data_IF_267665416308
#
_entry.id   IF_267665416308
#
_cell.length_a   1.000
_cell.length_b   1.000
_cell.length_c   1.000
_cell.angle_alpha   90.00
_cell.angle_beta   90.00
_cell.angle_gamma   90.00
#
_symmetry.space_group_name_H-M   'P 1'
#
loop_
_entity.id
_entity.type
_entity.pdbx_description
1 polymer ?
#
# COMPACT_ATOMS: atom_id res chain seq x y z
N UNK A 1 -0.36 17.03 15.45
CA UNK A 1 -1.97 16.86 16.21
C UNK A 1 -1.37 17.26 17.76
N UNK A 2 -2.60 18.08 17.85
CA UNK A 2 -2.15 18.85 19.04
C UNK A 2 -2.34 18.38 20.31
N UNK A 3 -3.42 17.47 19.88
CA UNK A 3 -4.05 16.50 21.72
C UNK A 3 -2.76 15.23 21.58
N UNK A 4 -2.23 14.68 20.75
CA UNK A 4 -0.77 13.79 21.19
C UNK A 4 0.22 14.84 21.64
N UNK A 5 0.71 16.08 21.25
CA UNK A 5 1.50 16.98 21.69
C UNK A 5 1.19 17.50 23.37
N UNK A 6 0.31 17.41 23.45
CA UNK A 6 -0.33 17.92 24.94
C UNK A 6 -0.56 16.85 25.53
N UNK A 7 -0.74 15.25 25.17
CA UNK A 7 -0.32 14.04 25.70
C UNK A 7 0.66 13.65 26.18
N UNK A 8 1.80 14.44 25.21
CA UNK A 8 3.30 14.04 25.67
C UNK A 8 3.93 15.16 26.55
N UNK A 9 3.49 16.43 26.69
CA UNK A 9 4.00 17.23 27.60
C UNK A 9 3.25 17.13 28.63
N UNK A 10 2.02 16.33 29.29
CA UNK A 10 1.55 15.82 30.43
C UNK A 10 2.14 14.61 30.85
N UNK A 11 2.79 13.48 30.18
CA UNK A 11 3.30 12.21 30.20
C UNK A 11 4.76 12.59 30.67
N UNK A 12 5.17 13.78 30.34
CA UNK A 12 6.79 14.42 30.68
C UNK A 12 6.55 15.21 31.86
N UNK A 13 5.73 15.98 32.52
CA UNK A 13 5.24 16.50 33.53
C UNK A 13 5.12 15.74 34.55
N UNK A 14 4.66 14.68 34.30
CA UNK A 14 3.97 13.40 35.03
C UNK A 14 5.81 12.03 35.46
N UNK A 15 5.96 12.21 34.65
CA UNK A 15 7.46 11.32 34.51
C UNK A 15 8.62 12.61 35.54
N UNK A 16 8.62 13.96 35.06
CA UNK A 16 9.35 14.22 35.69
C UNK A 16 9.00 14.64 37.63
N UNK A 17 7.54 14.28 37.65
CA UNK A 17 7.14 14.42 39.01
C UNK A 17 6.77 13.19 39.82
N UNK A 18 7.15 12.01 39.23
CA UNK A 18 6.87 10.71 40.25
C UNK A 18 8.46 10.19 40.27
N UNK A 19 8.97 9.60 38.91
CA UNK A 19 9.86 8.48 38.34
C UNK A 19 11.40 9.06 37.66
N UNK A 20 11.60 10.38 37.78
CA UNK A 20 12.88 10.74 37.55
C UNK A 20 13.55 10.60 38.03
N UNK A 21 13.54 10.13 39.48
CA UNK A 21 14.82 9.90 40.40
C UNK A 21 15.44 8.14 40.22
N UNK A 22 14.19 7.91 39.71
CA UNK A 22 14.04 6.17 39.95
C UNK A 22 14.59 5.70 38.98
N UNK A 23 14.45 6.26 38.19
CA UNK A 23 14.35 5.79 36.03
C UNK A 23 15.97 5.14 35.88
N UNK A 24 15.38 4.10 35.52
CA UNK A 24 16.97 3.08 35.00
C UNK A 24 17.14 3.88 33.36
N UNK A 25 18.34 3.24 33.39
CA UNK A 25 19.43 2.69 33.85
C UNK A 25 20.47 3.32 34.87
N UNK A 26 20.33 4.31 35.22
CA UNK A 26 21.16 4.79 36.40
C UNK A 26 20.27 5.30 37.65
N UNK A 27 19.56 4.73 38.18
CA UNK A 27 18.79 5.34 39.39
C UNK A 27 19.50 6.34 40.22
N UNK A 28 19.14 7.35 41.07
CA UNK A 28 19.70 7.91 41.52
C UNK A 28 20.89 9.33 41.31
N UNK A 29 22.08 9.77 42.46
CA UNK A 29 22.37 10.59 41.87
C UNK A 29 24.08 10.15 40.63
N UNK A 30 24.15 9.23 40.30
CA UNK A 30 25.18 9.07 39.38
C UNK A 30 24.30 9.21 37.66
N UNK A 31 23.04 9.10 37.91
CA UNK A 31 22.45 9.47 36.80
C UNK A 31 21.71 10.84 36.28
N UNK A 32 22.04 11.75 37.28
CA UNK A 32 22.09 13.22 37.00
C UNK A 32 22.04 14.23 36.10
N UNK A 33 23.63 13.59 35.04
CA UNK A 33 24.19 13.80 34.06
C UNK A 33 23.40 13.78 32.95
N UNK A 34 22.92 12.31 33.07
CA UNK A 34 22.64 11.54 31.36
C UNK A 34 20.97 12.26 31.40
N UNK A 35 20.47 12.30 32.63
CA UNK A 35 18.47 12.84 32.97
C UNK A 35 18.97 13.91 32.19
N UNK A 36 19.77 15.15 33.10
CA UNK A 36 19.91 16.02 32.03
C UNK A 36 19.60 16.42 30.43
N UNK A 37 20.94 15.27 30.31
CA UNK A 37 20.85 15.20 28.86
C UNK A 37 19.77 15.16 28.11
N UNK A 38 18.91 13.78 28.77
CA UNK A 38 17.92 13.27 28.35
C UNK A 38 16.63 14.59 28.13
N UNK A 39 16.60 15.20 29.18
CA UNK A 39 15.45 16.36 29.32
C UNK A 39 15.74 17.53 27.98
N UNK A 40 16.91 17.87 28.00
CA UNK A 40 17.41 18.78 26.88
C UNK A 40 17.24 18.05 25.05
N UNK A 41 17.07 17.06 25.65
CA UNK A 41 16.79 16.57 23.70
C UNK A 41 15.64 16.53 23.64
N UNK A 42 15.19 15.76 25.01
CA UNK A 42 13.37 15.71 24.99
C UNK A 42 12.60 17.01 24.56
N UNK A 43 13.14 18.49 25.30
CA UNK A 43 12.40 20.00 24.95
C UNK A 43 13.09 19.98 23.40
N UNK A 44 14.41 20.12 22.91
CA UNK A 44 15.01 20.50 21.81
C UNK A 44 13.36 19.81 20.90
N UNK A 45 13.24 18.37 20.72
CA UNK A 45 12.41 17.89 19.96
C UNK A 45 11.35 18.46 20.09
N UNK A 46 10.87 18.76 21.15
CA UNK A 46 9.28 19.27 21.48
C UNK A 46 9.31 20.38 20.75
N UNK A 47 10.86 21.68 20.74
CA UNK A 47 10.61 22.85 20.68
C UNK A 47 10.34 22.98 18.60
N UNK A 48 10.85 21.84 18.10
CA UNK A 48 10.67 21.87 16.83
C UNK A 48 9.55 21.49 16.10
N UNK A 49 8.55 20.43 16.95
CA UNK A 49 7.37 19.44 16.91
C UNK A 49 6.06 21.12 17.13
N UNK A 50 6.19 22.00 17.62
CA UNK A 50 5.39 22.96 17.49
C UNK A 50 4.46 23.72 16.99
N UNK A 51 5.54 24.13 16.33
CA UNK A 51 5.06 24.77 14.84
C UNK A 51 3.93 24.53 13.91
N UNK A 52 3.76 23.37 14.14
CA UNK A 52 3.22 22.30 13.15
C UNK A 52 1.74 21.96 13.52
N UNK A 53 1.40 22.26 15.07
CA UNK A 53 0.51 21.47 16.28
C UNK A 53 -0.86 22.95 15.45
N UNK A 54 -1.79 21.99 15.80
CA UNK A 54 -3.50 22.47 15.27
C UNK A 54 -4.08 21.91 16.77
N UNK A 55 -4.77 22.65 17.10
CA UNK A 55 -5.83 22.23 18.39
C UNK A 55 -7.25 21.79 17.97
N UNK A 56 -7.61 20.50 18.33
CA UNK A 56 -9.37 20.53 17.84
C UNK A 56 -10.19 20.92 18.71
N UNK A 57 -11.05 22.00 18.62
CA UNK A 57 -12.05 22.89 18.69
C UNK A 57 -12.74 22.24 19.62
N UNK A 58 -13.31 20.62 19.32
CA UNK A 58 -14.47 19.77 19.78
C UNK A 58 -13.86 18.80 20.92
N UNK A 59 -12.04 18.87 21.28
CA UNK A 59 -11.82 18.15 22.37
C UNK A 59 -11.62 19.13 23.77
N UNK A 60 -11.18 20.13 23.20
CA UNK A 60 -11.35 21.53 23.98
C UNK A 60 -10.15 22.51 24.39
N UNK A 61 -9.91 23.14 24.89
CA UNK A 61 -8.95 24.44 24.76
C UNK A 61 -7.47 23.72 25.03
N UNK A 62 -6.83 22.60 24.32
CA UNK A 62 -5.67 22.45 24.53
C UNK A 62 -4.37 23.02 24.12
N UNK A 63 -4.42 24.75 23.78
CA UNK A 63 -3.55 25.52 23.80
C UNK A 63 -3.44 25.82 25.24
N UNK A 64 -4.26 26.06 26.12
CA UNK A 64 -4.78 26.66 27.33
C UNK A 64 -3.87 25.35 28.33
N UNK A 65 -4.43 23.91 28.23
CA UNK A 65 -3.51 23.06 29.00
C UNK A 65 -2.82 23.24 28.54
N UNK A 66 -1.56 22.61 27.67
CA UNK A 66 -0.38 23.09 27.39
C UNK A 66 0.24 24.09 28.25
N UNK A 67 -0.62 25.10 27.93
CA UNK A 67 0.43 26.30 28.86
C UNK A 67 0.72 25.80 30.42
N UNK A 68 -0.66 25.05 30.88
CA UNK A 68 -0.93 25.54 32.76
C UNK A 68 0.40 24.18 32.72
N UNK A 69 0.45 22.52 31.87
CA UNK A 69 1.38 21.90 31.64
C UNK A 69 3.03 22.30 32.11
N UNK A 70 3.12 23.24 30.87
CA UNK A 70 4.09 24.08 30.99
C UNK A 70 4.83 24.46 32.28
N UNK A 71 3.89 25.60 32.59
CA UNK A 71 4.28 26.42 34.11
C UNK A 71 4.52 25.50 34.94
N UNK A 72 3.73 24.31 35.32
CA UNK A 72 4.00 23.42 35.92
C UNK A 72 5.08 22.80 35.93
N UNK A 73 5.44 21.74 34.74
CA UNK A 73 6.66 21.97 34.49
C UNK A 73 7.87 22.49 34.67
N UNK A 74 8.36 23.83 33.96
CA UNK A 74 8.83 24.70 34.60
C UNK A 74 9.32 24.68 36.11
N UNK A 75 8.28 24.62 37.15
CA UNK A 75 8.61 24.64 38.33
C UNK A 75 9.38 23.82 39.09
N UNK A 76 8.81 22.39 38.25
CA UNK A 76 9.61 21.18 38.67
C UNK A 76 10.84 21.00 38.06
N UNK A 77 11.43 21.68 36.81
CA UNK A 77 12.57 21.63 36.36
C UNK A 77 13.75 22.61 37.05
N UNK A 78 13.46 23.57 37.44
CA UNK A 78 13.89 24.46 38.78
C UNK A 78 14.39 23.90 40.09
N UNK A 79 13.06 23.62 40.33
CA UNK A 79 13.24 22.74 41.70
C UNK A 79 14.44 21.42 41.57
N UNK A 80 14.83 21.11 40.24
CA UNK A 80 15.53 19.90 40.34
C UNK A 80 17.06 20.37 39.50
N UNK A 81 17.14 21.44 39.32
CA UNK A 81 18.55 22.10 38.41
C UNK A 81 18.79 21.71 36.92
N UNK A 82 17.44 21.30 36.41
CA UNK A 82 17.43 21.02 35.19
C UNK A 82 17.56 22.55 34.17
N UNK A 83 17.58 22.48 32.90
CA UNK A 83 17.88 23.15 31.96
C UNK A 83 16.30 23.85 31.53
N UNK A 84 16.02 25.25 32.30
CA UNK A 84 15.00 25.04 31.71
C UNK A 84 14.83 26.44 30.38
N UNK A 85 15.97 26.88 29.98
CA UNK A 85 15.92 28.07 28.65
C UNK A 85 15.08 27.14 27.82
N UNK A 86 14.60 25.77 27.26
CA UNK A 86 14.25 25.24 25.63
C UNK A 86 12.80 25.15 26.73
N UNK A 87 12.33 25.32 27.35
CA UNK A 87 10.92 25.43 28.23
C UNK A 87 10.42 26.95 28.10
N UNK A 88 11.22 28.07 28.27
CA UNK A 88 10.54 29.42 28.05
C UNK A 88 10.19 29.85 26.38
N UNK A 89 11.20 28.61 25.78
CA UNK A 89 11.16 28.99 23.83
C UNK A 89 9.33 27.93 23.94
N UNK A 90 9.77 27.10 24.25
CA UNK A 90 8.42 26.26 23.86
C UNK A 90 7.30 26.76 24.45
N UNK A 91 7.11 27.67 25.28
CA UNK A 91 6.12 28.13 26.27
C UNK A 91 5.48 29.24 25.18
N UNK A 92 6.36 30.53 24.64
CA UNK A 92 6.33 31.46 23.61
C UNK A 92 6.18 30.70 22.30
N UNK A 93 6.30 29.87 21.98
CA UNK A 93 5.96 28.67 20.63
C UNK A 93 4.41 28.54 20.62
N UNK A 94 4.14 27.47 22.00
CA UNK A 94 2.88 27.60 22.08
C UNK A 94 1.73 28.75 22.39
N UNK A 95 1.86 30.04 22.53
CA UNK A 95 1.64 31.09 22.99
C UNK A 95 1.12 31.79 21.82
N UNK A 96 2.31 31.50 20.63
CA UNK A 96 2.07 31.75 19.36
C UNK A 96 0.98 31.46 18.14
N UNK A 97 0.89 29.58 19.14
CA UNK A 97 -0.59 28.81 18.27
C UNK A 97 -1.55 29.86 18.07
N UNK A 98 -2.98 29.39 17.46
CA UNK A 98 -4.11 30.38 17.68
C UNK A 98 -4.64 29.58 18.35
N UNK A 99 -5.43 30.83 18.79
CA UNK A 99 -6.53 30.32 19.94
C UNK A 99 -8.14 30.24 19.40
N UNK A 100 -8.38 28.96 19.73
CA UNK A 100 -9.21 27.81 19.45
C UNK A 100 -10.55 29.07 19.47
N UNK A 101 -10.89 30.03 20.12
CA UNK A 101 -11.62 31.23 19.96
C UNK A 101 -11.88 32.02 18.91
N UNK A 102 -11.17 32.56 17.93
CA UNK A 102 -10.71 33.24 16.81
C UNK A 102 -10.95 32.36 15.42
N UNK A 103 -11.91 31.75 15.38
CA UNK A 103 -12.41 30.53 14.27
C UNK A 103 -13.93 31.46 14.73
N UNK A 104 -14.25 32.25 15.36
CA UNK A 104 -15.69 32.78 15.43
C UNK A 104 -16.39 34.60 14.89
N UNK A 105 -14.91 35.12 14.11
CA UNK A 105 -15.16 36.72 13.71
C UNK A 105 -14.65 36.85 12.72
N UNK A 106 -14.12 35.78 11.20
CA UNK A 106 -13.41 36.40 10.68
C UNK A 106 -13.99 36.13 8.95
N UNK A 107 -15.14 35.62 9.29
CA UNK A 107 -15.61 34.75 8.15
C UNK A 107 -17.46 35.53 7.66
N UNK A 108 -17.59 36.70 8.48
CA UNK A 108 -19.04 37.27 7.65
C UNK A 108 -19.24 38.64 8.02
N UNK A 109 -18.46 39.07 6.89
CA UNK A 109 -18.90 40.76 6.48
C UNK A 109 -18.16 40.84 5.30
N UNK A 110 -18.61 40.64 4.28
CA UNK A 110 -18.82 41.69 2.41
C UNK A 110 -19.87 40.31 1.98
N UNK A 111 -21.12 40.61 2.30
CA UNK A 111 -22.19 40.94 1.45
C UNK A 111 -23.50 41.57 2.26
N UNK A 112 -23.60 42.87 2.06
CA UNK A 112 -25.26 43.42 2.28
C UNK A 112 -25.90 42.90 1.32
N UNK A 113 -27.14 42.81 1.68
CA UNK A 113 -28.31 43.87 1.27
C UNK A 113 -29.25 43.94 2.28
N UNK A 114 -29.90 45.28 2.26
CA UNK A 114 -30.80 45.06 3.15
C UNK A 114 -32.08 45.21 3.27
N UNK A 115 -32.31 44.72 4.98
CA UNK A 115 -33.92 45.23 5.05
C UNK A 115 -34.51 44.07 6.01
N UNK A 116 -34.78 44.27 7.87
CA UNK A 116 -36.00 44.68 7.53
C UNK A 116 -36.57 46.08 9.13
N UNK A 117 -37.43 46.40 8.45
CA UNK A 117 -38.51 47.01 9.79
C UNK A 117 -39.90 46.50 9.64
N UNK A 118 -40.94 46.67 10.16
CA UNK A 118 -41.91 46.02 10.20
C UNK A 118 -43.41 46.39 9.80
N UNK A 119 -43.77 46.36 8.48
CA UNK A 119 -45.20 46.66 8.45
C UNK A 119 -46.19 45.69 7.54
N UNK A 120 -47.30 45.00 8.44
CA UNK A 120 -48.27 44.77 8.10
C UNK A 120 -48.91 43.84 6.63
N UNK A 121 -49.70 42.90 6.79
CA UNK A 121 -51.19 42.54 6.21
C UNK A 121 -50.95 41.60 5.00
N UNK A 122 -51.90 40.57 5.27
CA UNK A 122 -52.39 39.44 4.49
C UNK A 122 -51.88 38.94 2.82
N UNK A 123 -52.54 37.41 2.98
CA UNK A 123 -52.64 36.72 1.45
C UNK A 123 -51.62 35.51 1.76
N UNK A 124 -52.41 34.35 2.39
CA UNK A 124 -52.64 33.21 1.23
C UNK A 124 -51.62 32.08 0.52
N UNK A 125 -51.60 31.35 0.68
CA UNK A 125 -51.35 29.81 -0.30
C UNK A 125 -50.15 29.28 -0.25
N UNK A 126 -49.37 28.15 -0.16
CA UNK A 126 -49.32 26.91 -0.82
C UNK A 126 -47.87 26.49 -1.64
N UNK A 127 -47.02 25.58 -0.99
CA UNK A 127 -46.90 24.23 -1.99
C UNK A 127 -45.41 24.56 -2.65
N UNK A 128 -44.99 22.83 -1.99
CA UNK A 128 -44.32 21.99 -2.83
C UNK A 128 -42.91 22.39 -2.40
N UNK A 129 -41.84 21.04 -2.21
CA UNK A 129 -40.95 21.11 -1.13
C UNK A 129 -39.63 20.26 -2.20
N UNK A 130 -38.59 20.36 -2.15
CA UNK A 130 -37.41 19.88 -2.97
C UNK A 130 -36.33 18.67 -1.81
N UNK A 131 -35.76 17.80 -1.92
CA UNK A 131 -34.82 17.10 -1.34
C UNK A 131 -33.48 17.42 -1.38
N UNK A 132 -33.04 17.40 -0.28
CA UNK A 132 -31.68 18.01 -0.46
C UNK A 132 -30.70 16.80 -1.29
N UNK A 133 -30.28 17.03 -2.29
CA UNK A 133 -28.73 16.36 -2.77
C UNK A 133 -27.50 16.48 -1.68
N UNK A 134 -26.75 15.43 -1.18
CA UNK A 134 -25.85 15.42 -0.69
C UNK A 134 -24.72 15.45 -1.32
N UNK A 135 -23.93 16.53 -1.52
CA UNK A 135 -22.39 16.92 -2.47
C UNK A 135 -21.74 16.20 -1.29
N UNK A 136 -20.70 15.18 -1.98
CA UNK A 136 -19.25 14.22 -1.41
C UNK A 136 -18.17 15.51 -1.51
N UNK A 137 -18.09 15.63 -0.55
CA UNK A 137 -16.56 16.81 0.22
C UNK A 137 -15.24 16.14 -0.65
N UNK A 138 -14.59 16.85 -1.26
CA UNK A 138 -13.45 16.69 -2.21
C UNK A 138 -12.26 16.18 -1.05
N UNK A 139 -11.44 15.44 -1.31
CA UNK A 139 -10.65 15.13 -0.24
C UNK A 139 -9.36 15.84 -0.82
N UNK A 140 -8.96 16.84 0.05
CA UNK A 140 -7.87 18.31 0.00
C UNK A 140 -6.74 17.34 0.42
N UNK A 141 -5.78 17.13 0.22
CA UNK A 141 -4.47 16.87 0.48
C UNK A 141 -3.80 18.50 0.92
N UNK A 142 -3.43 18.05 2.25
CA UNK A 142 -3.28 19.40 3.08
C UNK A 142 -1.12 19.28 2.97
N UNK A 143 -1.28 20.18 3.27
CA UNK A 143 0.71 20.22 3.00
C UNK A 143 1.83 19.27 2.69
N UNK A 144 1.30 18.35 1.36
CA UNK A 144 2.74 17.47 1.05
C UNK A 144 3.80 17.68 1.27
N UNK A 145 5.06 17.08 1.99
CA UNK A 145 6.13 17.89 1.92
C UNK A 145 6.89 16.67 1.29
N UNK A 146 8.06 16.83 0.09
CA UNK A 146 8.22 15.71 -0.64
C UNK A 146 9.87 15.80 -0.03
N UNK A 147 10.41 15.71 1.43
CA UNK A 147 12.07 15.96 1.20
C UNK A 147 12.72 14.97 0.85
N UNK A 148 14.00 15.10 0.04
CA UNK A 148 14.54 14.16 -0.08
C UNK A 148 15.64 13.19 1.01
N UNK A 149 16.10 14.41 2.04
CA UNK A 149 16.74 14.31 2.75
C UNK A 149 15.73 13.03 4.15
N UNK A 150 14.62 13.16 4.02
CA UNK A 150 13.53 12.37 4.91
C UNK A 150 12.66 11.30 4.46
N UNK A 151 13.51 10.11 3.42
CA UNK A 151 12.94 9.18 3.45
C UNK A 151 11.50 8.62 4.14
N UNK A 152 11.39 9.07 5.26
CA UNK A 152 9.85 8.40 6.01
C UNK A 152 8.89 9.39 5.55
N UNK A 153 9.13 10.65 5.52
CA UNK A 153 8.31 12.08 5.47
C UNK A 153 7.58 11.51 3.84
N UNK A 154 8.92 11.21 3.00
CA UNK A 154 8.44 11.07 1.47
C UNK A 154 7.43 10.42 1.35
N UNK A 155 7.57 8.80 2.13
CA UNK A 155 7.02 7.71 2.12
C UNK A 155 5.41 7.90 2.76
N UNK A 156 5.31 8.79 3.67
CA UNK A 156 4.34 8.68 4.01
C UNK A 156 3.28 9.57 2.90
N UNK A 157 3.91 10.29 2.52
CA UNK A 157 3.10 11.75 1.80
C UNK A 157 2.88 10.64 0.48
N UNK A 158 4.22 10.12 -0.17
CA UNK A 158 3.26 9.53 -1.38
C UNK A 158 2.50 8.08 -0.75
N UNK A 159 2.08 7.52 0.00
CA UNK A 159 0.86 6.79 0.49
C UNK A 159 -0.08 7.53 0.62
N UNK A 160 -0.25 8.41 0.98
CA UNK A 160 -1.30 9.58 1.46
C UNK A 160 -1.43 9.67 -0.07
N UNK A 161 -0.74 10.52 -1.28
CA UNK A 161 -1.22 10.19 -2.69
C UNK A 161 -1.68 9.08 -3.05
N UNK A 162 -1.28 8.21 -2.94
CA UNK A 162 -1.78 7.02 -3.23
C UNK A 162 -3.38 6.45 -2.73
N UNK A 163 -2.89 6.89 -1.37
CA UNK A 163 -5.04 6.73 -0.51
C UNK A 163 -5.72 7.95 -1.48
N UNK A 164 -5.68 9.13 -1.35
CA UNK A 164 -6.15 9.92 -2.61
C UNK A 164 -6.67 9.10 -3.71
N UNK A 165 -5.98 9.03 -4.61
CA UNK A 165 -5.78 8.08 -6.13
C UNK A 165 -6.68 7.03 -5.93
N UNK A 166 -6.28 6.03 -4.66
CA UNK A 166 -7.07 5.04 -5.12
C UNK A 166 -8.79 5.21 -4.21
N UNK A 167 -8.90 6.60 -3.63
CA UNK A 167 -10.39 6.82 -3.03
C UNK A 167 -11.18 7.74 -3.71
N UNK A 168 -10.58 8.27 -5.05
CA UNK A 168 -10.98 8.95 -6.09
C UNK A 168 -11.05 8.29 -7.03
N UNK A 169 -10.64 7.20 -7.91
CA UNK A 169 -10.42 6.33 -9.06
C UNK A 169 -9.55 4.92 -8.46
N UNK A 170 -10.72 4.03 -8.26
CA UNK A 170 -10.55 3.12 -7.88
C UNK A 170 -10.22 1.81 -8.59
N UNK A 171 -10.67 2.51 -9.95
CA UNK A 171 -10.60 1.72 -11.65
C UNK A 171 -8.99 2.24 -12.09
N UNK A 172 -7.95 3.00 -11.55
CA UNK A 172 -7.18 3.29 -12.06
C UNK A 172 -5.66 2.72 -11.45
N UNK A 173 -4.82 2.12 -12.45
CA UNK A 173 -3.89 1.75 -11.98
C UNK A 173 -3.16 2.40 -10.84
N UNK A 174 -2.66 3.42 -11.02
CA UNK A 174 -1.18 4.56 -10.73
C UNK A 174 -1.05 4.88 -9.39
N UNK A 175 -2.20 4.83 -8.68
CA UNK A 175 -2.67 4.88 -7.28
C UNK A 175 -1.91 3.28 -6.88
N UNK A 176 -2.16 2.64 -6.97
CA UNK A 176 -2.18 0.89 -6.76
C UNK A 176 0.12 0.91 -6.59
N UNK A 177 0.22 1.43 -8.14
CA UNK A 177 1.63 1.40 -8.28
C UNK A 177 2.50 2.52 -7.50
N UNK A 178 2.03 3.76 -7.41
CA UNK A 178 2.50 4.95 -6.62
C UNK A 178 2.67 4.24 -5.17
N UNK A 179 1.77 3.48 -4.64
CA UNK A 179 1.55 3.04 -3.24
C UNK A 179 2.91 1.50 -3.01
N UNK A 180 3.22 0.95 -4.27
CA UNK A 180 3.92 -0.25 -4.28
C UNK A 180 5.23 0.50 -4.36
N UNK A 181 5.71 1.56 -5.43
CA UNK A 181 7.10 2.42 -4.90
C UNK A 181 6.87 3.13 -3.50
N UNK A 182 6.24 3.29 -3.31
CA UNK A 182 6.65 3.84 -1.53
C UNK A 182 6.73 2.84 -0.89
N UNK A 183 6.16 1.78 -0.79
CA UNK A 183 5.88 0.56 0.27
C UNK A 183 7.95 0.10 0.11
N UNK A 184 8.32 0.10 -1.20
CA UNK A 184 9.96 -0.80 -1.54
C UNK A 184 10.67 0.08 -1.94
N UNK A 185 10.76 1.12 -2.30
CA UNK A 185 11.64 2.23 -2.85
C UNK A 185 12.67 2.03 -1.96
N UNK A 186 12.49 1.81 -0.49
CA UNK A 186 14.09 1.87 -0.20
C UNK A 186 14.44 0.62 0.76
N UNK A 187 13.71 -0.45 0.35
CA UNK A 187 14.23 -1.84 0.77
C UNK A 187 15.08 -1.85 -0.71
N UNK A 188 16.45 -2.05 -0.45
CA UNK A 188 17.49 -2.56 -0.91
C UNK A 188 18.28 -3.85 -1.02
N UNK A 189 17.59 -4.78 0.09
CA UNK A 189 18.59 -5.64 0.45
C UNK A 189 17.50 -6.57 1.59
N UNK A 190 17.60 -7.88 1.04
CA UNK A 190 16.75 -8.80 2.08
C UNK A 190 16.81 -8.69 3.22
N UNK A 191 16.09 -9.22 4.04
CA UNK A 191 15.88 -9.22 5.51
C UNK A 191 16.90 -9.73 6.09
N UNK A 192 17.89 -9.59 7.23
CA UNK A 192 18.41 -10.80 7.32
C UNK A 192 17.78 -11.74 8.13
N UNK A 193 18.68 -13.18 8.02
CA UNK A 193 18.17 -14.64 8.39
C UNK A 193 18.86 -15.19 9.09
N UNK A 194 18.12 -16.01 10.08
CA UNK A 194 18.92 -16.87 11.33
C UNK A 194 19.29 -17.84 10.88
N UNK A 195 18.49 -18.72 10.13
CA UNK A 195 19.66 -20.00 9.16
C UNK A 195 19.46 -20.01 7.77
N UNK A 196 19.56 -18.82 7.01
CA UNK A 196 19.91 -18.84 5.69
C UNK A 196 18.34 -18.75 4.92
N UNK A 197 17.07 -19.02 5.80
CA UNK A 197 15.76 -19.12 5.11
C UNK A 197 14.76 -18.06 6.35
N UNK A 198 14.88 -17.92 7.45
CA UNK A 198 13.87 -17.91 8.69
C UNK A 198 14.48 -16.11 8.56
N UNK A 199 13.98 -15.26 8.68
CA UNK A 199 13.81 -13.92 9.15
C UNK A 199 13.12 -13.86 10.70
N UNK A 200 13.38 -12.82 11.43
CA UNK A 200 12.81 -12.06 12.47
C UNK A 200 11.83 -11.37 12.00
N UNK A 201 11.27 -11.54 11.23
CA UNK A 201 9.69 -10.39 10.83
C UNK A 201 8.68 -11.74 10.68
N UNK A 202 7.64 -10.59 11.39
CA UNK A 202 6.53 -11.51 11.92
C UNK A 202 5.98 -11.09 10.55
N UNK A 203 4.64 -12.43 10.34
CA UNK A 203 4.17 -12.79 9.35
C UNK A 203 2.36 -12.03 9.80
N UNK A 204 1.96 -11.15 8.68
CA UNK A 204 0.64 -11.28 9.10
C UNK A 204 -0.38 -12.66 9.91
N UNK A 205 -1.03 -11.86 10.51
CA UNK A 205 -2.09 -13.20 11.72
C UNK A 205 -2.98 -13.81 10.95
N UNK A 206 -2.45 -15.04 11.02
CA UNK A 206 -3.06 -16.16 9.82
C UNK A 206 -4.95 -15.89 10.15
N UNK A 207 -5.26 -15.62 11.20
CA UNK A 207 -6.54 -15.32 11.03
C UNK A 207 -7.50 -14.00 10.56
N UNK A 208 -6.81 -13.06 9.98
CA UNK A 208 -6.67 -11.84 9.29
C UNK A 208 -6.58 -12.28 8.02
N UNK A 209 -5.50 -13.43 7.57
CA UNK A 209 -5.01 -13.77 6.20
C UNK A 209 -6.56 -14.52 5.93
N UNK A 210 -7.17 -15.42 6.60
CA UNK A 210 -8.36 -16.42 6.59
C UNK A 210 -9.68 -15.60 6.77
N UNK A 211 -9.48 -14.55 6.79
CA UNK A 211 -10.64 -13.27 7.30
C UNK A 211 -11.10 -12.74 5.62
N UNK A 212 -9.72 -12.48 5.06
CA UNK A 212 -9.58 -11.92 3.79
C UNK A 212 -9.88 -12.84 3.16
N UNK A 213 -9.41 -14.23 2.97
CA UNK A 213 -10.19 -15.34 1.69
C UNK A 213 -11.24 -15.50 1.89
N UNK A 214 -12.05 -16.03 3.01
CA UNK A 214 -13.34 -15.99 3.10
C UNK A 214 -14.22 -14.86 2.33
N UNK A 215 -13.70 -13.40 2.90
CA UNK A 215 -14.14 -12.09 2.44
C UNK A 215 -14.31 -12.10 0.85
N UNK A 216 -13.12 -12.69 0.23
CA UNK A 216 -12.79 -12.57 -1.39
C UNK A 216 -13.96 -13.98 -2.04
N UNK A 217 -14.04 -14.74 -1.37
CA UNK A 217 -14.58 -16.27 -2.00
C UNK A 217 -16.45 -15.68 -1.73
N UNK A 218 -16.84 -15.04 -0.58
CA UNK A 218 -18.31 -14.38 -0.49
C UNK A 218 -18.69 -13.27 -1.11
N UNK A 219 -18.35 -12.44 -1.05
CA UNK A 219 -18.56 -10.90 -1.56
C UNK A 219 -17.09 -10.09 -1.76
N UNK A 220 -16.55 -9.87 -2.74
CA UNK A 220 -15.63 -8.61 -3.20
C UNK A 220 -15.73 -7.83 -3.02
N UNK A 221 -15.49 -6.56 -2.19
CA UNK A 221 -16.11 -5.64 -2.47
C UNK A 221 -15.18 -4.78 -2.26
N UNK A 222 -15.15 -3.36 -2.44
CA UNK A 222 -13.92 -2.45 -2.25
C UNK A 222 -13.87 -2.02 -0.50
N UNK A 223 -14.09 -2.09 0.08
CA UNK A 223 -13.93 -2.18 1.76
C UNK A 223 -12.99 -3.10 1.61
N UNK A 224 -13.15 -4.75 1.17
CA UNK A 224 -11.65 -5.25 1.31
C UNK A 224 -10.73 -5.15 0.54
N UNK A 225 -10.46 -4.75 -0.31
CA UNK A 225 -9.58 -4.50 -1.08
C UNK A 225 -8.76 -3.13 -0.46
N UNK A 226 -9.53 -2.03 0.63
CA UNK A 226 -8.96 -1.21 1.22
C UNK A 226 -8.25 -1.64 2.43
N UNK A 227 -8.89 -2.65 2.74
CA UNK A 227 -8.38 -3.19 4.12
C UNK A 227 -6.90 -3.93 3.86
N UNK A 228 -7.21 -4.81 2.61
CA UNK A 228 -6.02 -5.56 2.30
C UNK A 228 -4.56 -4.38 2.00
N UNK A 229 -5.24 -3.49 1.11
CA UNK A 229 -3.93 -2.26 0.99
C UNK A 229 -3.49 -2.14 1.95
N UNK A 230 -4.00 -1.68 3.48
CA UNK A 230 -3.69 -0.70 4.71
C UNK A 230 -2.41 -1.96 5.19
N UNK A 231 -3.02 -3.04 5.11
CA UNK A 231 -2.28 -4.57 5.75
C UNK A 231 -0.89 -4.16 5.10
N UNK A 232 -0.92 -4.29 3.70
CA UNK A 232 0.35 -4.48 2.91
C UNK A 232 1.01 -2.89 2.83
N UNK A 233 0.66 -1.59 3.36
CA UNK A 233 1.59 -0.59 3.71
C UNK A 233 2.28 -0.98 4.84
N UNK A 234 1.89 -1.79 5.92
CA UNK A 234 2.52 -2.09 7.45
C UNK A 234 3.36 -3.04 7.13
N UNK A 235 3.25 -4.09 5.78
CA UNK A 235 3.74 -5.28 5.93
C UNK A 235 4.69 -5.99 4.63
N UNK A 236 5.59 -4.88 4.34
CA UNK A 236 6.38 -4.89 3.05
C UNK A 236 6.54 -6.19 2.08
N UNK A 237 6.42 -7.31 3.23
CA UNK A 237 7.39 -8.50 2.32
C UNK A 237 5.79 -10.18 2.54
N UNK A 238 4.77 -9.16 2.54
CA UNK A 238 3.63 -9.99 2.88
C UNK A 238 3.36 -9.81 0.90
N UNK A 239 3.90 -10.72 0.22
CA UNK A 239 3.78 -11.30 -0.91
C UNK A 239 2.48 -11.40 -1.13
N UNK A 240 2.19 -12.50 -0.73
CA UNK A 240 0.86 -13.14 -0.64
C UNK A 240 -0.38 -12.54 -0.57
N UNK A 241 -0.27 -11.20 0.12
CA UNK A 241 -0.89 -10.06 0.44
C UNK A 241 -1.38 -9.84 -1.09
N UNK A 242 -0.49 -9.18 -1.86
CA UNK A 242 -0.36 -8.98 -3.27
C UNK A 242 -1.46 -9.75 -4.32
N UNK A 243 -1.23 -10.39 -4.16
CA UNK A 243 -2.33 -11.50 -4.97
C UNK A 243 -3.46 -11.73 -4.43
N UNK A 244 -3.70 -11.77 -3.42
CA UNK A 244 -4.86 -11.30 -3.00
C UNK A 244 -5.03 -10.55 -3.19
N UNK A 245 -4.50 -9.31 -3.13
CA UNK A 245 -5.52 -7.64 -4.10
C UNK A 245 -5.32 -7.50 -5.33
N UNK A 246 -4.57 -8.48 -6.15
CA UNK A 246 -4.97 -8.74 -7.71
C UNK A 246 -6.52 -9.70 -7.64
N UNK A 247 -6.58 -10.44 -6.75
CA UNK A 247 -7.06 -11.55 -7.03
C UNK A 247 -8.87 -10.40 -6.94
N UNK A 248 -8.85 -9.66 -5.73
CA UNK A 248 -10.13 -8.86 -5.67
C UNK A 248 -9.98 -8.06 -6.40
N UNK A 249 -9.10 -7.18 -7.06
CA UNK A 249 -9.19 -6.34 -8.41
C UNK A 249 -9.78 -6.84 -9.41
N UNK A 250 -9.15 -8.56 -9.63
CA UNK A 250 -10.12 -9.13 -10.54
C UNK A 250 -11.46 -9.38 -10.48
N UNK A 251 -11.79 -9.51 -9.48
CA UNK A 251 -13.34 -10.11 -8.93
C UNK A 251 -13.94 -8.32 -8.92
N UNK A 252 -13.53 -7.53 -9.11
CA UNK A 252 -14.03 -5.87 -9.40
C UNK A 252 -14.42 -5.85 -10.74
N UNK A 253 -13.09 -6.88 -11.42
CA UNK A 253 -13.71 -6.40 -12.89
C UNK A 253 -12.98 -4.93 -13.39
N UNK A 254 -11.60 -5.13 -12.02
CA UNK A 254 -10.53 -3.94 -12.12
C UNK A 254 -9.20 -4.79 -12.88
N UNK A 255 -9.45 -5.20 -14.09
CA UNK A 255 -8.40 -5.83 -14.25
C UNK A 255 -6.54 -4.88 -14.79
N UNK A 256 -6.93 -4.19 -15.10
CA UNK A 256 -5.75 -3.07 -15.47
C UNK A 256 -5.12 -2.87 -14.01
N UNK A 257 -5.81 -2.84 -13.00
CA UNK A 257 -5.54 -2.93 -11.58
C UNK A 257 -4.72 -4.28 -11.01
N UNK A 258 -5.22 -4.97 -11.36
CA UNK A 258 -4.85 -6.84 -11.31
C UNK A 258 -2.97 -6.71 -11.45
N UNK A 259 -3.24 -6.36 -13.00
CA UNK A 259 -1.68 -6.46 -13.86
C UNK A 259 -0.72 -5.73 -13.64
N UNK A 260 -1.58 -4.22 -12.83
CA UNK A 260 -0.60 -3.32 -12.08
C UNK A 260 0.12 -3.88 -11.04
N UNK A 261 -0.50 -4.70 -10.19
CA UNK A 261 -0.09 -5.04 -8.98
C UNK A 261 1.16 -6.03 -9.32
N UNK A 262 0.70 -6.67 -10.35
CA UNK A 262 1.46 -8.16 -11.11
C UNK A 262 2.68 -7.66 -10.91
N UNK A 263 3.01 -6.62 -12.18
CA UNK A 263 3.96 -6.31 -12.73
C UNK A 263 4.63 -5.61 -11.44
N UNK A 264 4.18 -5.25 -10.44
CA UNK A 264 4.95 -4.05 -9.59
C UNK A 264 5.70 -5.48 -8.50
N UNK A 265 5.05 -6.36 -8.53
CA UNK A 265 5.59 -7.19 -7.66
C UNK A 265 6.64 -8.29 -7.83
N UNK A 266 6.26 -8.51 -9.70
CA UNK A 266 7.24 -9.15 -10.38
C UNK A 266 8.72 -8.19 -10.63
N UNK A 267 8.32 -6.58 -10.41
CA UNK A 267 10.16 -6.30 -10.90
C UNK A 267 10.51 -6.20 -9.25
N UNK A 268 9.71 -6.16 -8.16
CA UNK A 268 10.21 -6.11 -6.83
C UNK A 268 11.06 -7.37 -6.46
N UNK A 269 10.69 -8.67 -7.23
CA UNK A 269 10.78 -10.16 -6.81
C UNK A 269 12.72 -10.31 -7.47
N UNK A 270 12.37 -9.43 -9.05
CA UNK A 270 13.53 -9.84 -9.58
C UNK A 270 14.89 -8.88 -9.38
N UNK A 271 14.53 -7.88 -8.75
CA UNK A 271 15.17 -6.72 -8.18
C UNK A 271 16.09 -7.84 -6.99
N UNK A 272 15.41 -8.56 -6.01
CA UNK A 272 15.56 -9.21 -4.79
C UNK A 272 15.18 -10.76 -4.92
N UNK A 273 15.36 -11.51 -5.51
CA UNK A 273 15.55 -12.83 -6.41
C UNK A 273 15.45 -13.80 -5.12
N UNK A 274 16.60 -13.75 -3.79
CA UNK A 274 16.33 -14.39 -2.51
C UNK A 274 14.69 -14.56 -1.70
N UNK A 275 14.19 -13.46 -2.04
CA UNK A 275 12.55 -13.15 -1.31
C UNK A 275 11.85 -14.52 -1.54
N UNK A 276 12.18 -15.41 -2.69
CA UNK A 276 11.01 -16.36 -3.12
C UNK A 276 11.49 -17.57 -2.42
N UNK A 277 12.42 -17.41 -1.58
CA UNK A 277 13.06 -18.91 -0.79
C UNK A 277 12.94 -18.29 0.52
N UNK A 278 12.52 -17.12 1.15
CA UNK A 278 12.83 -16.46 2.71
C UNK A 278 11.48 -16.91 3.49
N UNK A 279 11.25 -17.12 4.41
CA UNK A 279 10.24 -17.36 5.32
C UNK A 279 10.25 -16.14 6.50
N UNK A 280 9.25 -15.64 7.27
CA UNK A 280 8.80 -15.42 8.52
C UNK A 280 9.39 -16.10 9.09
N UNK A 281 8.96 -15.01 10.54
CA UNK A 281 9.74 -15.93 12.04
C UNK A 281 8.63 -17.35 12.51
N UNK A 282 7.65 -17.22 11.81
CA UNK A 282 6.64 -18.32 12.06
C UNK A 282 6.91 -19.70 11.25
N UNK A 283 8.16 -19.41 9.93
CA UNK A 283 7.90 -20.34 9.08
C UNK A 283 6.63 -20.22 7.95
N UNK A 284 5.95 -18.96 7.60
CA UNK A 284 5.37 -18.53 6.60
C UNK A 284 6.23 -17.82 5.91
N UNK A 285 5.98 -18.55 4.10
CA UNK A 285 6.81 -18.01 3.56
C UNK A 285 6.73 -17.35 2.92
N UNK A 286 7.14 -16.20 2.03
CA UNK A 286 6.82 -14.74 1.58
C UNK A 286 6.15 -15.05 0.70
N UNK A 287 6.01 -16.00 -0.28
CA UNK A 287 5.43 -16.21 -1.54
C UNK A 287 5.48 -17.35 -1.60
N UNK A 288 3.99 -17.48 -0.85
CA UNK A 288 3.11 -19.02 -0.84
C UNK A 288 3.36 -19.70 -2.59
N UNK A 289 3.05 -21.06 -2.49
CA UNK A 289 3.43 -21.46 -4.13
C UNK A 289 2.27 -21.11 -5.12
N UNK A 290 0.57 -20.78 -4.30
CA UNK A 290 -0.02 -20.22 -5.22
C UNK A 290 0.15 -18.72 -5.53
N UNK A 291 1.01 -17.78 -4.76
CA UNK A 291 1.46 -16.68 -5.38
C UNK A 291 2.52 -16.63 -6.18
N UNK A 292 3.28 -17.92 -6.08
CA UNK A 292 4.48 -17.84 -6.75
C UNK A 292 3.73 -18.31 -8.54
N UNK A 293 2.91 -19.12 -8.58
CA UNK A 293 1.93 -19.50 -9.37
C UNK A 293 0.99 -18.19 -10.44
N UNK A 294 0.55 -17.22 -9.41
CA UNK A 294 0.28 -16.36 -10.01
C UNK A 294 1.11 -15.41 -10.52
N UNK A 295 1.95 -15.18 -10.17
CA UNK A 295 3.51 -14.08 -10.64
C UNK A 295 3.88 -14.29 -11.81
N UNK A 296 4.10 -16.12 -12.36
CA UNK A 296 5.06 -16.80 -13.53
C UNK A 296 3.93 -17.36 -14.31
N UNK A 297 2.74 -16.94 -14.01
CA UNK A 297 1.51 -17.53 -15.05
C UNK A 297 1.62 -16.16 -15.89
N UNK A 298 1.62 -16.25 -17.25
CA UNK A 298 1.57 -15.61 -18.11
C UNK A 298 0.18 -14.39 -17.99
N UNK A 299 0.39 -12.89 -18.18
CA UNK A 299 -0.60 -11.90 -17.96
C UNK A 299 -1.43 -12.85 -18.91
N UNK A 300 -2.86 -12.57 -18.84
CA UNK A 300 -4.20 -12.61 -19.01
C UNK A 300 -4.16 -11.16 -20.30
N UNK A 301 -4.07 -11.40 -21.38
CA UNK A 301 -4.67 -10.37 -21.93
C UNK A 301 -5.20 -9.11 -21.92
N UNK A 302 -5.28 -8.54 -21.04
CA UNK A 302 -5.90 -7.24 -20.75
C UNK A 302 -6.39 -6.75 -22.03
N UNK A 303 -7.87 -6.57 -22.71
CA UNK A 303 -7.36 -6.21 -24.19
C UNK A 303 -7.77 -5.11 -23.96
N UNK A 304 -6.34 -4.85 -24.31
CA UNK A 304 -6.02 -2.78 -24.70
C UNK A 304 -4.59 -2.34 -23.99
N UNK A 305 -4.00 -2.77 -24.86
CA UNK A 305 -2.64 -2.19 -24.37
C UNK A 305 -1.06 -3.06 -24.19
N UNK A 306 -1.03 -4.02 -24.78
CA UNK A 306 0.05 -4.65 -25.06
C UNK A 306 0.78 -4.50 -26.49
N UNK A 307 1.51 -3.64 -27.01
CA UNK A 307 2.32 -3.19 -28.27
C UNK A 307 3.52 -4.03 -28.80
N UNK A 308 3.89 -5.16 -27.66
CA UNK A 308 4.45 -6.64 -28.16
C UNK A 308 3.72 -7.37 -28.76
N UNK A 309 4.16 -7.75 -29.99
CA UNK A 309 3.54 -8.63 -30.86
C UNK A 309 2.73 -9.86 -30.20
N UNK A 310 1.88 -10.19 -29.75
CA UNK A 310 1.58 -11.41 -28.60
C UNK A 310 2.24 -12.63 -29.79
N UNK A 311 2.47 -13.59 -28.83
CA UNK A 311 3.30 -15.08 -29.68
C UNK A 311 2.12 -15.48 -30.58
N UNK A 312 1.97 -16.32 -31.56
CA UNK A 312 0.93 -16.73 -32.34
C UNK A 312 0.31 -17.74 -31.76
N UNK A 313 0.50 -18.52 -31.15
CA UNK A 313 0.45 -19.36 -29.83
C UNK A 313 -0.57 -18.93 -28.36
N UNK A 314 -0.20 -17.56 -27.96
CA UNK A 314 -0.91 -16.78 -27.00
C UNK A 314 -2.69 -16.73 -27.49
N UNK A 315 -1.99 -16.02 -28.79
CA UNK A 315 -3.40 -15.40 -29.83
C UNK A 315 -4.58 -16.37 -30.13
N UNK A 316 -3.64 -17.77 -30.28
CA UNK A 316 -4.47 -18.53 -30.66
C UNK A 316 -5.25 -19.37 -29.39
N UNK A 317 -4.40 -19.59 -28.43
CA UNK A 317 -4.70 -19.58 -27.30
C UNK A 317 -5.74 -18.81 -26.53
N UNK A 318 -5.44 -17.92 -26.66
CA UNK A 318 -7.12 -16.54 -26.10
C UNK A 318 -8.29 -17.26 -26.89
N UNK A 319 -8.21 -17.44 -27.99
CA UNK A 319 -9.02 -17.82 -29.13
C UNK A 319 -9.45 -19.39 -29.05
N UNK A 320 -9.24 -20.35 -28.50
CA UNK A 320 -9.39 -21.41 -28.33
C UNK A 320 -10.26 -21.28 -26.59
N UNK A 321 -9.77 -20.51 -25.86
CA UNK A 321 -10.57 -20.25 -24.20
C UNK A 321 -12.09 -19.51 -24.56
N UNK A 322 -11.88 -19.05 -25.79
CA UNK A 322 -13.41 -18.46 -26.39
C UNK A 322 -14.32 -19.63 -26.79
N UNK A 323 -13.97 -20.18 -27.79
CA UNK A 323 -14.52 -21.57 -28.26
C UNK A 323 -14.50 -22.37 -27.12
N UNK A 324 -14.04 -22.53 -25.99
CA UNK A 324 -14.02 -23.28 -24.93
C UNK A 324 -15.46 -22.57 -24.61
N UNK A 325 -15.82 -21.42 -23.88
CA UNK A 325 -16.72 -21.00 -23.13
C UNK A 325 -18.14 -21.50 -24.00
N UNK A 326 -18.14 -21.38 -25.48
CA UNK A 326 -18.84 -21.68 -26.40
C UNK A 326 -19.67 -23.38 -26.31
N UNK A 327 -19.22 -24.23 -25.12
CA UNK A 327 -18.61 -25.52 -25.04
C UNK A 327 -18.43 -26.49 -26.59
N UNK A 328 -17.31 -26.00 -26.89
CA UNK A 328 -16.77 -26.69 -28.31
C UNK A 328 -15.57 -26.80 -28.19
N UNK A 329 -15.12 -27.90 -27.57
CA UNK A 329 -13.73 -28.33 -27.15
C UNK A 329 -12.87 -28.88 -28.46
N UNK A 330 -13.67 -29.36 -29.77
CA UNK A 330 -12.64 -29.79 -30.47
C UNK A 330 -12.72 -28.67 -31.65
N UNK A 331 -13.02 -27.84 -32.27
CA UNK A 331 -12.51 -26.26 -32.92
C UNK A 331 -11.59 -25.87 -32.00
N UNK A 332 -11.65 -25.87 -30.56
CA UNK A 332 -10.73 -25.04 -29.97
C UNK A 332 -9.22 -26.08 -29.66
N UNK A 333 -9.04 -27.33 -29.74
CA UNK A 333 -8.19 -28.31 -30.23
C UNK A 333 -7.51 -28.00 -31.53
N UNK A 334 -8.31 -28.39 -32.55
CA UNK A 334 -7.83 -27.86 -33.98
C UNK A 334 -7.36 -26.85 -33.90
N UNK A 335 -7.65 -25.45 -33.70
CA UNK A 335 -7.18 -24.11 -33.81
C UNK A 335 -5.49 -24.28 -33.60
N UNK A 336 -5.64 -24.74 -32.32
CA UNK A 336 -3.88 -24.63 -31.74
C UNK A 336 -3.40 -26.07 -32.39
N UNK A 337 -3.83 -27.48 -33.09
CA UNK A 337 -3.37 -28.26 -33.92
C UNK A 337 -3.00 -27.70 -35.26
N UNK A 338 -3.75 -26.33 -36.16
CA UNK A 338 -3.53 -26.22 -36.97
C UNK A 338 -2.30 -25.07 -36.72
N UNK A 339 -2.45 -24.52 -35.64
CA UNK A 339 -1.14 -23.70 -35.69
C UNK A 339 0.06 -24.67 -35.11
N UNK A 340 -0.03 -25.60 -34.18
CA UNK A 340 1.06 -26.72 -34.29
C UNK A 340 1.80 -27.21 -35.88
N UNK A 341 0.72 -27.38 -36.70
CA UNK A 341 1.35 -27.80 -37.99
C UNK A 341 2.00 -26.57 -38.79
N UNK A 342 1.63 -25.35 -38.69
CA UNK A 342 2.59 -24.47 -38.88
C UNK A 342 3.65 -23.71 -38.27
N UNK A 343 4.01 -24.86 -37.16
CA UNK A 343 5.06 -24.15 -36.33
C UNK A 343 6.25 -25.00 -37.38
N UNK A 344 7.32 -24.00 -37.18
CA UNK A 344 8.82 -24.44 -37.77
C UNK A 344 9.82 -25.00 -37.48
N UNK A 345 10.38 -24.20 -35.88
CA UNK A 345 11.08 -24.13 -35.13
C UNK A 345 10.82 -24.94 -33.62
N UNK A 346 11.38 -25.61 -33.40
CA UNK A 346 11.36 -26.05 -31.77
C UNK A 346 10.94 -25.44 -30.76
N UNK A 347 11.33 -24.29 -30.57
CA UNK A 347 10.56 -23.63 -29.91
C UNK A 347 8.99 -22.90 -29.76
N UNK A 348 8.86 -22.66 -31.01
CA UNK A 348 7.48 -22.47 -31.23
C UNK A 348 6.31 -24.08 -31.13
N UNK A 349 6.52 -25.38 -31.51
CA UNK A 349 6.24 -26.27 -31.70
C UNK A 349 6.00 -27.44 -30.36
N UNK A 350 7.01 -26.44 -29.47
CA UNK A 350 6.50 -26.82 -27.86
C UNK A 350 5.86 -26.04 -27.07
N UNK A 351 5.87 -24.35 -27.72
CA UNK A 351 4.76 -23.88 -26.87
C UNK A 351 3.23 -23.84 -27.12
N UNK A 352 3.44 -24.05 -28.69
CA UNK A 352 1.81 -25.04 -29.07
C UNK A 352 1.39 -26.14 -28.59
N UNK A 353 2.45 -26.83 -28.00
CA UNK A 353 1.73 -28.51 -27.13
C UNK A 353 1.39 -28.24 -26.10
N UNK A 354 1.95 -26.64 -25.41
CA UNK A 354 1.74 -26.20 -24.04
C UNK A 354 0.45 -26.00 -24.04
N UNK A 355 0.22 -24.68 -24.85
CA UNK A 355 -1.37 -24.52 -24.85
C UNK A 355 -1.99 -25.43 -25.26
N UNK A 356 -2.21 -26.78 -26.08
CA UNK A 356 -2.69 -27.38 -26.28
C UNK A 356 -3.17 -28.50 -24.91
N UNK A 357 -2.55 -28.65 -24.31
CA UNK A 357 -2.03 -29.09 -22.76
C UNK A 357 -2.95 -28.63 -21.62
N UNK A 358 -2.52 -27.00 -21.79
CA UNK A 358 -3.23 -26.46 -20.74
C UNK A 358 -4.60 -26.03 -21.33
N UNK A 359 -5.18 -26.26 -22.30
CA UNK A 359 -6.67 -26.23 -22.59
C UNK A 359 -7.43 -27.65 -22.51
N UNK A 360 -6.59 -28.49 -22.31
CA UNK A 360 -6.94 -30.18 -21.97
C UNK A 360 -7.07 -30.30 -20.57
N UNK A 361 -6.17 -29.64 -19.93
CA UNK A 361 -6.63 -29.53 -18.47
C UNK A 361 -7.25 -28.71 -17.99
N UNK A 362 -7.93 -27.80 -18.80
CA UNK A 362 -9.28 -26.45 -17.92
C UNK A 362 -10.38 -27.39 -18.69
N UNK A 363 -10.33 -28.39 -19.82
CA UNK A 363 -11.48 -28.67 -20.71
C UNK A 363 -12.04 -29.86 -19.37
N UNK A 364 -10.88 -30.07 -17.94
CA UNK A 364 -11.40 -31.33 -17.72
C UNK A 364 -10.56 -33.05 -17.93
N UNK A 365 -9.86 -32.81 -19.27
CA UNK A 365 -8.81 -34.21 -19.46
C UNK A 365 -7.22 -33.94 -18.90
N UNK A 366 -7.69 -34.28 -17.42
CA UNK A 366 -6.29 -33.70 -17.19
C UNK A 366 -5.29 -34.84 -16.98
N UNK A 367 -5.76 -35.94 -16.92
CA UNK A 367 -4.47 -37.34 -16.94
C UNK A 367 -4.03 -37.40 -18.56
N UNK A 368 -4.49 -36.77 -19.80
CA UNK A 368 -3.83 -36.43 -20.75
C UNK A 368 -2.97 -35.57 -20.80
N UNK A 369 -3.01 -34.08 -20.20
CA UNK A 369 -3.12 -33.19 -19.85
C UNK A 369 -2.00 -33.46 -19.56
N UNK A 370 -1.80 -33.92 -18.04
CA UNK A 370 -0.63 -34.31 -17.15
C UNK A 370 0.37 -35.42 -17.88
N UNK A 371 0.20 -35.93 -18.66
CA UNK A 371 1.03 -37.04 -19.74
C UNK A 371 1.81 -35.94 -20.22
N UNK A 372 1.03 -35.66 -21.36
CA UNK A 372 1.87 -34.20 -22.07
C UNK A 372 2.76 -33.21 -21.77
N UNK A 373 2.18 -32.79 -20.05
CA UNK A 373 3.34 -31.94 -19.61
C UNK A 373 4.38 -32.59 -19.18
N UNK A 374 4.21 -33.78 -18.66
CA UNK A 374 5.71 -34.71 -18.29
C UNK A 374 6.39 -35.01 -19.69
N UNK A 375 5.98 -35.39 -20.95
CA UNK A 375 6.74 -35.85 -22.29
C UNK A 375 7.30 -34.06 -22.61
N UNK A 376 6.57 -33.13 -22.56
CA UNK A 376 7.40 -32.07 -22.59
C UNK A 376 8.74 -31.43 -21.50
N UNK A 377 8.29 -32.27 -20.16
CA UNK A 377 9.82 -31.59 -19.31
C UNK A 377 10.81 -32.46 -19.70
N UNK A 378 10.13 -33.80 -20.44
CA UNK A 378 11.63 -34.54 -20.33
C UNK A 378 12.34 -34.32 -21.87
N UNK A 379 11.89 -33.40 -22.86
CA UNK A 379 12.33 -32.75 -23.83
C UNK A 379 12.64 -31.57 -23.54
N UNK A 380 12.66 -30.79 -22.67
CA UNK A 380 13.55 -29.48 -22.24
C UNK A 380 14.59 -29.79 -21.79
N UNK A 381 14.83 -31.10 -20.61
CA UNK A 381 15.86 -31.32 -20.03
C UNK A 381 16.55 -31.91 -20.54
N UNK A 382 16.67 -32.55 -22.28
CA UNK A 382 17.62 -33.00 -22.87
C UNK A 382 18.03 -31.84 -23.79
N UNK A 383 17.28 -30.47 -24.42
CA UNK A 383 18.04 -30.03 -25.34
C UNK A 383 18.88 -28.38 -24.85
N UNK A 384 19.57 -28.39 -25.78
CA UNK A 384 20.69 -27.39 -26.20
C UNK A 384 19.90 -26.18 -26.87
N UNK A 385 21.01 -24.87 -26.26
CA UNK A 385 20.27 -24.07 -26.95
C UNK A 385 20.13 -23.80 -28.47
N UNK A 386 21.35 -24.57 -29.43
CA UNK A 386 21.33 -24.73 -30.82
C UNK A 386 20.42 -25.43 -31.56
N UNK A 387 20.15 -26.34 -30.90
CA UNK A 387 18.69 -27.33 -31.13
C UNK A 387 17.28 -26.37 -30.89
N UNK A 388 17.23 -25.65 -30.18
CA UNK A 388 15.80 -24.86 -29.47
C UNK A 388 15.89 -23.75 -30.07
N UNK A 389 16.81 -22.76 -30.31
CA UNK A 389 16.20 -21.99 -31.32
C UNK A 389 17.33 -21.37 -32.54
N UNK A 390 17.61 -22.03 -33.67
CA UNK A 390 18.34 -22.12 -34.45
C UNK A 390 18.28 -20.81 -35.34
N UNK A 391 17.48 -19.87 -35.49
CA UNK A 391 16.85 -18.58 -36.36
C UNK A 391 17.82 -17.34 -35.43
N UNK A 392 17.61 -17.67 -33.98
CA UNK A 392 18.36 -16.90 -33.08
C UNK A 392 19.98 -16.86 -33.31
N UNK A 393 20.62 -18.50 -33.41
CA UNK A 393 21.56 -18.04 -33.59
C UNK A 393 22.33 -17.71 -35.43
N UNK A 394 21.28 -17.91 -35.95
CA UNK A 394 21.93 -17.89 -37.20
C UNK A 394 21.51 -16.07 -37.58
N UNK A 395 20.97 -15.51 -36.51
CA UNK A 395 21.04 -14.08 -36.41
C UNK A 395 21.98 -13.29 -36.07
N UNK A 396 22.61 -13.99 -34.91
CA UNK A 396 23.52 -13.20 -33.76
C UNK A 396 24.67 -13.62 -34.97
N UNK A 397 25.13 -14.64 -35.97
CA UNK A 397 25.73 -14.86 -36.70
C UNK A 397 26.01 -13.94 -37.74
N UNK A 398 24.69 -13.38 -37.99
CA UNK A 398 24.68 -12.21 -39.23
C UNK A 398 24.83 -10.98 -38.56
N UNK A 399 25.26 -10.39 -37.45
CA UNK A 399 25.61 -8.94 -36.66
C UNK A 399 26.68 -9.42 -36.11
N UNK A 400 27.29 -9.77 -35.81
CA UNK A 400 28.94 -10.58 -35.61
C UNK A 400 29.60 -10.62 -36.82
#
# INVERSE_FOLDING_TARGET
>A
DGERFALSLYLLQRVLENWWDEGWPYPGDQGKRARKMMFTQMLQRACKGVAGNSFDASVGDGRSFCLEVLTKLQAQAQQRELPDDALVDLRRAVEQLPQTRDIGTHAEKSAEPPSSSPSAAAGDSAKAGAAPSTMLASPTLGALTLDPSNERATRQSLLKVADMLTGTEPERPLGYQVRRYAIWQSITSAPPTRDGKRSDLAAVSADRVAEYREALEKSPDQALWQRIEQSLSVSPFWLEGHCLSASVASALGCGACAEAIRAAVDEFVERLPQLSELTFNDGTPFLSPEAQEWLWSAPAPTSGQSGGSASPWEQDYGRALELMAEKDLVPALQLLEDGLAGAREPREQFYWRLASARLMKESGLVTLASRQIQDLQQQIGSLVIEDWEPALLKQLERLA
#
